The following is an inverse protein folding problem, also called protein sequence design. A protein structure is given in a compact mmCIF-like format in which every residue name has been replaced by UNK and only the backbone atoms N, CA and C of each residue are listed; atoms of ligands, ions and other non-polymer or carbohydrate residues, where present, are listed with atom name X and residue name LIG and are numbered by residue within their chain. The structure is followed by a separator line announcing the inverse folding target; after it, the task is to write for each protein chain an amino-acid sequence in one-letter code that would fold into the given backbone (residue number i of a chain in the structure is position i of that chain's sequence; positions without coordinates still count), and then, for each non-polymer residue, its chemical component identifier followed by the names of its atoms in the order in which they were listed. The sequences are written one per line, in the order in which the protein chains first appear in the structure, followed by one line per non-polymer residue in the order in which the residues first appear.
data_IF_810554874125
#
_entry.id   IF_810554874125
#
_cell.length_a   1.000
_cell.length_b   1.000
_cell.length_c   1.000
_cell.angle_alpha   90.00
_cell.angle_beta   90.00
_cell.angle_gamma   90.00
#
_symmetry.space_group_name_H-M   'P 1'
#
loop_
_entity.id
_entity.type
_entity.pdbx_description
1 polymer ?
#
# COMPACT_ATOMS: atom_id res chain seq x y z
N UNK A 1 -0.52 3.05 -27.62
CA UNK A 1 0.41 4.32 -26.96
C UNK A 1 1.97 4.91 -27.85
N UNK A 2 2.05 6.18 -28.31
CA UNK A 2 3.33 6.21 -29.02
C UNK A 2 4.59 5.95 -28.24
N UNK A 3 4.75 5.52 -27.15
CA UNK A 3 5.59 4.87 -26.25
C UNK A 3 6.01 3.80 -26.35
N UNK A 4 4.67 2.85 -26.33
CA UNK A 4 4.90 1.21 -26.54
C UNK A 4 5.05 1.57 -28.35
N UNK A 5 4.99 1.93 -29.07
CA UNK A 5 5.10 1.89 -30.57
C UNK A 5 6.69 2.10 -30.55
N UNK A 6 7.25 3.51 -30.03
CA UNK A 6 8.83 3.49 -29.83
C UNK A 6 9.61 2.43 -28.82
N UNK A 7 9.03 2.08 -28.21
CA UNK A 7 9.59 0.40 -27.22
C UNK A 7 9.75 -0.69 -28.34
N UNK A 8 8.60 -0.97 -29.12
CA UNK A 8 8.81 -2.30 -30.13
C UNK A 8 9.22 -1.89 -31.22
N UNK A 9 9.99 -0.29 -31.44
CA UNK A 9 10.57 -0.29 -32.72
C UNK A 9 9.52 -0.26 -33.97
N UNK A 10 8.24 0.25 -33.85
CA UNK A 10 7.28 1.18 -34.79
C UNK A 10 7.46 2.39 -34.44
N UNK A 11 8.79 3.33 -34.88
CA UNK A 11 8.85 4.48 -34.86
C UNK A 11 8.08 5.49 -35.35
N UNK A 12 8.06 4.89 -37.23
CA UNK A 12 6.73 5.55 -38.19
C UNK A 12 5.93 5.80 -37.35
N UNK A 13 5.24 4.91 -37.03
CA UNK A 13 3.88 4.63 -36.35
C UNK A 13 3.17 5.42 -35.14
N UNK A 14 4.58 5.32 -34.12
CA UNK A 14 4.67 6.38 -33.38
C UNK A 14 4.56 7.82 -33.45
N UNK A 15 5.71 7.96 -34.43
CA UNK A 15 5.77 9.55 -35.02
C UNK A 15 4.40 10.03 -35.88
N UNK A 16 3.83 9.19 -36.47
CA UNK A 16 2.42 9.66 -37.09
C UNK A 16 0.89 10.17 -35.92
N UNK A 17 1.07 9.06 -34.95
CA UNK A 17 0.05 9.55 -33.84
C UNK A 17 0.35 10.40 -33.00
N UNK A 18 1.96 10.96 -32.56
CA UNK A 18 2.01 12.10 -32.12
C UNK A 18 1.89 13.02 -33.02
N UNK A 19 2.02 12.80 -34.38
CA UNK A 19 1.52 13.92 -35.46
C UNK A 19 0.24 14.22 -35.36
N UNK A 20 -0.91 13.61 -34.80
CA UNK A 20 -2.35 13.48 -34.71
C UNK A 20 -2.80 14.01 -33.27
N UNK A 21 -1.81 14.02 -32.53
CA UNK A 21 -2.17 14.39 -30.94
C UNK A 21 -1.53 15.74 -30.79
N UNK A 22 -0.43 15.60 -31.45
CA UNK A 22 -0.07 17.20 -30.74
C UNK A 22 0.68 18.13 -31.72
N UNK A 23 0.33 18.02 -33.09
CA UNK A 23 0.79 18.29 -34.60
C UNK A 23 2.52 18.05 -34.66
N UNK A 24 2.50 18.70 -36.33
CA UNK A 24 3.76 17.64 -36.39
C UNK A 24 5.21 18.25 -35.92
N UNK A 25 4.67 19.78 -35.47
CA UNK A 25 6.34 20.46 -34.94
C UNK A 25 6.58 19.82 -33.89
N UNK A 26 5.75 19.37 -32.90
CA UNK A 26 5.93 19.01 -31.48
C UNK A 26 6.45 17.66 -31.85
N UNK A 27 6.06 16.84 -32.50
CA UNK A 27 5.89 15.40 -32.48
C UNK A 27 7.42 14.68 -32.49
N UNK A 28 8.36 14.99 -33.11
CA UNK A 28 9.73 15.19 -33.32
C UNK A 28 10.68 15.20 -31.85
N UNK A 29 10.57 16.37 -31.30
CA UNK A 29 10.60 16.67 -29.84
C UNK A 29 9.82 15.66 -29.04
N UNK A 30 8.90 15.55 -28.93
CA UNK A 30 8.14 14.01 -28.23
C UNK A 30 8.76 12.94 -28.48
N UNK A 31 8.71 12.42 -29.28
CA UNK A 31 9.25 10.79 -30.12
C UNK A 31 10.47 11.43 -29.14
N UNK A 32 11.60 11.97 -29.78
CA UNK A 32 12.74 12.02 -29.08
C UNK A 32 13.20 11.94 -27.77
N UNK A 33 12.34 13.00 -26.72
CA UNK A 33 12.00 12.84 -25.34
C UNK A 33 11.17 11.15 -25.04
N UNK A 34 10.63 10.38 -25.47
CA UNK A 34 10.25 9.22 -25.29
C UNK A 34 11.38 8.35 -25.38
N UNK A 35 12.30 8.43 -26.54
CA UNK A 35 13.62 7.70 -26.89
C UNK A 35 14.24 7.85 -25.86
N UNK A 36 14.33 8.89 -25.30
CA UNK A 36 15.62 9.18 -23.88
C UNK A 36 15.03 8.24 -22.69
N UNK A 37 13.45 8.70 -22.73
CA UNK A 37 12.97 8.28 -21.28
C UNK A 37 13.01 6.59 -21.52
N UNK A 38 13.28 6.38 -22.78
CA UNK A 38 13.00 4.68 -23.33
C UNK A 38 14.96 3.88 -22.68
N UNK A 39 15.67 4.68 -23.15
CA UNK A 39 17.02 4.32 -23.17
C UNK A 39 17.45 4.54 -21.51
N UNK A 40 17.12 5.05 -21.14
CA UNK A 40 17.18 5.52 -19.09
C UNK A 40 16.52 4.23 -18.96
N UNK A 41 15.41 3.50 -19.17
CA UNK A 41 14.60 2.50 -18.99
C UNK A 41 15.31 1.30 -18.84
N UNK A 42 16.40 1.31 -19.43
CA UNK A 42 16.86 0.13 -19.75
C UNK A 42 17.49 -1.06 -18.71
N UNK A 43 17.49 -0.69 -17.50
CA UNK A 43 17.62 -1.56 -16.33
C UNK A 43 16.71 -2.96 -16.81
N UNK A 44 17.47 -4.40 -16.05
CA UNK A 44 17.06 -5.89 -15.98
C UNK A 44 16.75 -6.18 -14.64
N UNK A 45 16.06 -7.41 -14.65
CA UNK A 45 15.69 -7.53 -13.86
C UNK A 45 16.88 -8.33 -12.58
N UNK A 46 17.69 -8.78 -13.07
CA UNK A 46 19.27 -8.98 -12.69
C UNK A 46 19.58 -8.07 -11.62
N UNK A 47 19.34 -6.81 -11.87
CA UNK A 47 20.07 -5.71 -11.15
C UNK A 47 18.89 -5.44 -9.89
N UNK A 48 18.31 -5.44 -9.86
CA UNK A 48 17.05 -5.79 -8.57
C UNK A 48 17.76 -6.49 -7.49
N UNK A 49 18.61 -7.81 -8.19
CA UNK A 49 19.23 -8.74 -7.09
C UNK A 49 20.81 -8.33 -6.49
N UNK A 50 21.33 -6.91 -7.59
CA UNK A 50 22.26 -6.13 -6.73
C UNK A 50 22.39 -5.95 -5.17
N UNK A 51 23.69 -5.78 -4.41
CA UNK A 51 23.49 -5.43 -3.46
C UNK A 51 22.92 -4.30 -2.73
N UNK A 52 22.65 -3.29 -3.36
CA UNK A 52 22.18 -2.01 -3.05
C UNK A 52 20.71 -2.47 -2.73
N UNK A 53 20.74 -2.35 -4.01
CA UNK A 53 18.93 -2.16 -4.67
C UNK A 53 18.26 -4.08 -3.93
N UNK A 54 18.66 -5.17 -3.73
CA UNK A 54 18.02 -6.68 -2.75
C UNK A 54 17.27 -5.37 -1.57
N UNK A 55 18.26 -4.51 -0.83
CA UNK A 55 17.65 -3.75 0.18
C UNK A 55 16.02 -3.04 -0.08
N UNK A 56 16.59 -2.38 -0.86
CA UNK A 56 14.54 -1.96 -1.30
C UNK A 56 13.89 -2.70 -2.24
N UNK A 57 14.17 -3.96 -2.66
CA UNK A 57 13.36 -5.22 -2.98
C UNK A 57 12.49 -5.16 -2.15
N UNK A 58 13.60 -5.51 -0.86
CA UNK A 58 13.11 -6.44 0.59
C UNK A 58 12.06 -5.73 1.11
N UNK A 59 12.95 -4.25 0.91
CA UNK A 59 11.31 -3.55 1.51
C UNK A 59 10.47 -3.40 0.69
N UNK A 60 10.47 -3.34 -0.30
CA UNK A 60 9.23 -3.17 -1.30
C UNK A 60 8.39 -3.99 -0.99
N UNK A 61 8.92 -5.61 -0.85
CA UNK A 61 8.14 -6.90 -0.72
C UNK A 61 7.48 -7.16 0.40
N UNK A 62 8.40 -6.97 1.55
CA UNK A 62 7.86 -6.99 2.74
C UNK A 62 6.67 -5.78 3.24
N UNK A 63 6.91 -4.38 2.93
CA UNK A 63 5.70 -3.28 3.43
C UNK A 63 4.42 -3.87 2.44
N UNK A 64 4.74 -4.53 0.87
CA UNK A 64 3.31 -5.33 0.30
C UNK A 64 2.75 -6.27 0.28
N UNK A 65 3.27 -7.25 1.48
CA UNK A 65 3.02 -8.48 2.09
C UNK A 65 2.15 -7.89 3.57
N UNK A 66 2.89 -7.07 4.09
CA UNK A 66 2.35 -6.44 5.72
C UNK A 66 1.41 -5.53 5.25
N UNK A 67 1.65 -4.79 3.94
CA UNK A 67 -0.05 -3.74 4.47
C UNK A 67 -1.54 -4.44 3.70
N UNK A 68 -1.36 -5.74 3.41
CA UNK A 68 -2.00 -6.86 3.25
C UNK A 68 -2.58 -7.10 4.86
N UNK A 69 -1.82 -7.95 5.04
CA UNK A 69 -1.76 -8.58 6.95
C UNK A 69 -1.83 -7.52 8.03
N UNK A 70 -2.22 -6.25 7.49
CA UNK A 70 -2.65 -5.40 8.34
C UNK A 70 -4.08 -5.40 9.14
N UNK A 71 -4.74 -6.26 8.21
CA UNK A 71 -6.28 -6.57 8.40
C UNK A 71 -7.33 -5.91 8.16
N UNK A 72 -6.70 -4.52 6.79
CA UNK A 72 -7.75 -3.63 6.43
C UNK A 72 -8.53 -4.47 6.14
N UNK A 73 -8.58 -5.59 4.77
CA UNK A 73 -9.23 -6.77 3.83
C UNK A 73 -10.45 -7.20 5.00
N UNK A 74 -10.32 -7.37 6.07
CA UNK A 74 -11.10 -7.76 6.93
C UNK A 74 -11.88 -7.38 7.82
N UNK A 75 -11.95 -5.98 7.60
CA UNK A 75 -12.61 -4.76 8.22
C UNK A 75 -13.62 -4.57 7.01
N UNK A 76 -12.80 -4.44 5.44
CA UNK A 76 -13.81 -4.14 4.77
C UNK A 76 -14.84 -5.19 3.88
N UNK A 77 -14.56 -6.28 4.13
CA UNK A 77 -14.89 -7.50 3.39
C UNK A 77 -16.00 -8.42 4.34
N UNK A 78 -15.79 -8.31 5.76
CA UNK A 78 -16.37 -8.92 6.47
C UNK A 78 -17.41 -8.02 7.88
N UNK A 79 -16.33 -7.06 7.68
CA UNK A 79 -17.36 -6.17 8.71
C UNK A 79 -18.89 -6.12 8.98
N UNK A 80 -19.75 -6.28 7.70
CA UNK A 80 -21.05 -7.06 8.38
C UNK A 80 -21.62 -8.03 8.51
N UNK A 81 -20.34 -8.63 8.87
CA UNK A 81 -20.45 -10.18 8.77
C UNK A 81 -20.36 -10.10 10.60
N UNK A 82 -19.03 -9.47 10.63
CA UNK A 82 -18.66 -9.05 12.10
C UNK A 82 -19.80 -8.77 12.77
N UNK A 83 -20.25 -7.37 12.61
CA UNK A 83 -21.20 -6.84 13.15
C UNK A 83 -23.09 -7.80 13.58
N UNK A 84 -22.76 -8.13 12.16
CA UNK A 84 -24.54 -9.18 12.43
C UNK A 84 -24.31 -10.72 12.98
N UNK A 85 -23.40 -11.18 12.90
CA UNK A 85 -22.94 -12.64 13.44
C UNK A 85 -22.08 -12.91 14.37
N UNK A 86 -21.26 -12.06 14.74
CA UNK A 86 -20.08 -12.14 16.00
C UNK A 86 -20.63 -11.51 16.95
N UNK A 87 -21.31 -9.99 16.95
CA UNK A 87 -21.45 -9.22 18.02
C UNK A 87 -23.02 -9.55 18.14
N UNK A 88 -23.40 -9.79 17.34
CA UNK A 88 -25.47 -9.75 17.53
C UNK A 88 -25.79 -8.87 17.67
N UNK A 89 -27.40 -9.20 17.01
CA UNK A 89 -28.43 -8.43 18.11
C UNK A 89 -28.33 -6.86 16.79
N UNK A 90 -27.57 -6.73 15.39
CA UNK A 90 -28.04 -6.00 14.64
C UNK A 90 -28.59 -6.55 13.08
N UNK A 91 -29.58 -5.90 12.90
CA UNK A 91 -30.22 -6.02 11.64
C UNK A 91 -28.97 -6.08 10.41
N UNK A 92 -29.52 -7.11 9.61
CA UNK A 92 -28.42 -6.80 7.72
C UNK A 92 -28.24 -5.55 7.68
N UNK A 93 -29.70 -4.71 7.57
CA UNK A 93 -29.52 -2.53 7.11
C UNK A 93 -28.67 -2.54 7.70
N UNK A 94 -28.73 -2.60 9.89
CA UNK A 94 -28.10 -1.99 10.39
C UNK A 94 -26.52 -2.35 10.17
N UNK A 95 -25.72 -3.46 9.78
CA UNK A 95 -24.95 -3.84 9.74
C UNK A 95 -23.91 -3.51 8.41
N UNK A 96 -24.81 -3.56 7.16
CA UNK A 96 -24.39 -2.97 5.78
C UNK A 96 -24.22 -1.35 6.16
N UNK A 97 -25.31 -0.57 7.42
CA UNK A 97 -24.69 0.60 7.32
C UNK A 97 -23.80 0.93 7.90
N UNK A 98 -22.99 0.35 8.68
CA UNK A 98 -22.08 0.65 9.28
C UNK A 98 -21.11 0.20 8.68
N UNK A 99 -20.64 -0.82 7.55
CA UNK A 99 -19.96 -0.95 6.63
C UNK A 99 -20.02 0.24 5.66
N UNK A 100 -20.59 0.91 5.29
CA UNK A 100 -21.36 1.92 4.70
C UNK A 100 -20.17 3.06 5.29
N UNK A 101 -20.10 3.25 6.69
CA UNK A 101 -20.00 4.31 7.38
C UNK A 101 -17.94 4.52 7.37
N UNK A 102 -17.78 2.69 7.68
CA UNK A 102 -16.18 2.16 7.74
C UNK A 102 -16.10 3.13 5.80
N UNK A 103 -16.57 2.91 4.59
CA UNK A 103 -16.20 3.01 3.60
C UNK A 103 -15.59 4.65 3.53
N UNK A 104 -16.94 5.43 3.94
CA UNK A 104 -16.63 6.91 3.95
C UNK A 104 -15.58 7.27 4.63
N UNK A 105 -15.65 7.18 6.19
CA UNK A 105 -14.81 6.86 6.52
C UNK A 105 -13.04 6.37 6.11
N UNK A 106 -13.05 5.78 5.40
CA UNK A 106 -11.36 5.52 4.37
C UNK A 106 -11.54 5.78 3.16
N UNK A 107 -12.53 6.71 2.69
CA UNK A 107 -12.36 7.56 1.58
C UNK A 107 -12.15 9.11 1.96
N UNK A 108 -12.55 9.45 3.37
CA UNK A 108 -12.41 11.03 3.75
C UNK A 108 -11.09 11.20 4.13
N UNK A 109 -10.92 10.45 5.12
CA UNK A 109 -9.29 9.91 5.64
C UNK A 109 -8.42 9.74 4.13
N UNK A 110 -8.37 9.11 3.34
CA UNK A 110 -7.93 9.42 1.99
C UNK A 110 -7.29 10.64 1.53
N UNK A 111 -8.52 11.31 1.48
CA UNK A 111 -8.47 13.18 0.87
C UNK A 111 -7.37 13.93 1.99
N UNK A 112 -7.59 13.59 3.45
CA UNK A 112 -6.68 13.99 4.20
C UNK A 112 -4.96 13.34 4.27
N UNK A 113 -5.11 12.22 3.58
CA UNK A 113 -3.96 11.10 3.40
C UNK A 113 -3.06 12.25 2.66
N UNK A 114 -3.39 12.94 1.34
CA UNK A 114 -2.80 13.34 0.37
C UNK A 114 -2.02 14.96 1.02
N UNK A 115 -2.62 15.39 1.87
CA UNK A 115 -1.93 17.18 2.22
C UNK A 115 -1.12 16.49 3.87
N UNK A 116 -1.50 15.13 4.18
CA UNK A 116 -0.44 14.88 5.24
C UNK A 116 0.99 14.41 4.67
N UNK A 117 1.22 13.53 3.71
CA UNK A 117 2.09 13.02 3.13
C UNK A 117 3.02 13.26 3.01
N UNK A 118 2.89 14.84 2.39
CA UNK A 118 3.75 16.04 2.02
C UNK A 118 4.39 17.24 2.93
N UNK A 119 3.35 17.10 4.15
CA UNK A 119 3.89 17.61 5.52
C UNK A 119 4.44 17.02 6.94
N UNK A 120 4.12 15.93 6.67
CA UNK A 120 4.97 14.94 7.58
C UNK A 120 5.71 14.10 7.32
N UNK A 121 5.96 13.49 6.15
CA UNK A 121 6.74 12.73 5.15
C UNK A 121 6.36 11.27 5.47
N UNK A 122 6.58 10.44 4.58
CA UNK A 122 6.55 8.74 4.41
C UNK A 122 6.43 7.89 5.58
N UNK A 123 7.65 8.21 6.19
CA UNK A 123 8.22 7.14 7.21
C UNK A 123 7.92 7.33 8.31
N UNK A 124 7.30 8.52 9.36
CA UNK A 124 6.54 8.48 10.67
C UNK A 124 4.93 8.86 10.16
N UNK A 125 4.47 9.08 8.67
CA UNK A 125 3.12 9.06 8.43
C UNK A 125 2.68 7.40 8.37
N UNK A 126 3.59 6.57 7.94
CA UNK A 126 3.17 4.92 7.78
C UNK A 126 3.54 3.99 9.48
N UNK A 127 4.55 4.41 9.71
CA UNK A 127 4.77 4.47 11.88
C UNK A 127 2.82 4.70 12.16
N UNK A 128 3.46 5.93 11.97
CA UNK A 128 1.55 6.68 12.82
C UNK A 128 0.32 5.84 12.74
N UNK A 129 0.17 5.87 11.71
CA UNK A 129 -1.25 4.38 10.58
C UNK A 129 -1.01 3.35 11.08
N UNK A 130 -0.36 2.68 10.98
CA UNK A 130 0.56 1.62 11.73
C UNK A 130 -0.04 1.06 13.31
N UNK A 131 0.55 2.36 13.51
CA UNK A 131 0.22 2.42 15.62
C UNK A 131 -0.91 2.72 15.83
N UNK A 132 -1.65 3.44 15.21
CA UNK A 132 -3.38 3.74 14.67
C UNK A 132 -3.91 2.72 14.74
N UNK A 133 -3.62 1.11 13.89
CA UNK A 133 -4.37 0.24 13.83
C UNK A 133 -4.06 -0.86 14.98
N UNK A 134 -2.69 -0.72 15.27
CA UNK A 134 -2.63 -1.70 16.80
C UNK A 134 -3.47 -0.98 17.21
N UNK A 135 -3.63 0.01 17.98
CA UNK A 135 -5.12 0.27 18.87
C UNK A 135 -6.31 -0.10 18.38
N UNK A 136 -6.53 -0.23 16.69
CA UNK A 136 -7.85 -0.52 16.79
C UNK A 136 -7.94 -1.55 16.94
N UNK A 137 -6.85 -2.18 16.36
CA UNK A 137 -6.96 -3.70 16.63
C UNK A 137 -7.18 -4.06 18.09
N UNK A 138 -6.35 -3.79 18.60
CA UNK A 138 -6.40 -3.99 20.14
C UNK A 138 -7.95 -3.88 21.09
N UNK A 139 -8.45 -2.84 20.45
CA UNK A 139 -9.87 -2.85 21.29
C UNK A 139 -11.01 -3.40 20.18
N UNK A 140 -10.46 -4.26 19.22
CA UNK A 140 -11.38 -4.98 18.47
C UNK A 140 -11.10 -6.36 19.62
N UNK A 141 -9.68 -6.82 19.65
CA UNK A 141 -9.25 -8.05 20.08
C UNK A 141 -9.78 -8.09 21.35
N UNK A 142 -9.84 -6.81 22.47
CA UNK A 142 -10.52 -6.81 23.89
C UNK A 142 -12.31 -6.62 23.88
N UNK A 143 -12.82 -6.20 22.66
CA UNK A 143 -14.08 -6.11 22.85
C UNK A 143 -14.44 -7.89 22.42
N UNK A 144 -13.73 -8.96 21.67
CA UNK A 144 -14.63 -10.08 21.62
C UNK A 144 -13.71 -10.84 22.10
N UNK A 145 -13.35 -10.17 23.63
CA UNK A 145 -12.88 -11.08 24.36
C UNK A 145 -14.61 -10.98 25.91
N UNK A 146 -15.43 -10.18 25.19
CA UNK A 146 -16.38 -10.38 26.46
C UNK A 146 -17.76 -10.95 25.63
N UNK A 147 -18.46 -11.46 25.96
CA UNK A 147 -19.75 -11.99 25.59
C UNK A 147 -21.35 -11.67 26.25
N UNK A 148 -22.14 -10.63 25.69
CA UNK A 148 -21.64 -10.26 24.26
C UNK A 148 -20.97 -8.97 23.68
N UNK A 149 -19.61 -9.02 23.06
CA UNK A 149 -19.29 -7.99 23.02
C UNK A 149 -20.05 -6.53 22.58
N UNK A 150 -19.27 -5.72 23.03
CA UNK A 150 -19.58 -4.26 22.88
C UNK A 150 -19.79 -3.66 21.70
N UNK A 151 -20.93 -3.63 21.14
CA UNK A 151 -20.85 -3.03 19.67
C UNK A 151 -20.16 -1.86 19.41
N UNK A 152 -20.80 -0.35 20.43
CA UNK A 152 -19.83 0.91 20.46
C UNK A 152 -18.10 0.46 20.09
N UNK A 153 -17.62 -0.07 21.23
CA UNK A 153 -16.17 -0.41 20.96
C UNK A 153 -15.82 -1.16 19.79
N UNK A 154 -16.37 -1.89 19.06
CA UNK A 154 -16.27 -2.98 18.16
C UNK A 154 -16.29 -1.76 16.42
N UNK A 155 -17.05 -1.03 16.93
CA UNK A 155 -17.49 -0.40 15.75
C UNK A 155 -16.68 1.10 15.25
N UNK A 156 -15.84 1.85 17.05
CA UNK A 156 -15.40 3.17 16.95
C UNK A 156 -13.95 2.54 16.54
N UNK A 157 -13.71 0.91 17.04
CA UNK A 157 -12.45 0.44 16.71
C UNK A 157 -12.48 0.01 15.10
N UNK A 158 -13.33 -0.34 14.66
CA UNK A 158 -13.63 -0.73 13.12
C UNK A 158 -12.75 1.03 12.06
N UNK A 159 -13.57 1.70 12.43
CA UNK A 159 -13.33 3.04 12.28
C UNK A 159 -12.33 3.37 12.16
N UNK A 160 -11.66 3.41 13.40
CA UNK A 160 -9.64 4.02 14.22
C UNK A 160 -9.16 2.80 13.14
N UNK A 161 -9.50 1.44 12.67
CA UNK A 161 -8.82 0.98 11.72
C UNK A 161 -8.60 1.18 9.90
N UNK A 162 -9.79 1.97 9.68
CA UNK A 162 -10.06 2.53 8.39
C UNK A 162 -9.35 3.61 8.43
N UNK A 163 -9.56 4.55 8.78
CA UNK A 163 -8.90 5.65 9.30
C UNK A 163 -7.75 5.66 9.43
N UNK A 164 -7.16 5.23 10.37
CA UNK A 164 -5.42 5.10 9.96
C UNK A 164 -4.80 4.04 8.89
N UNK A 165 -5.74 3.47 8.46
CA UNK A 165 -5.04 2.93 7.63
C UNK A 165 -4.64 4.01 5.82
N UNK A 166 -5.67 4.00 5.97
CA UNK A 166 -6.13 5.03 4.97
C UNK A 166 -5.34 6.53 4.94
N UNK A 167 -4.98 6.64 6.00
CA UNK A 167 -4.37 8.40 6.09
C UNK A 167 -2.71 7.98 5.65
N UNK A 168 -2.22 7.11 6.08
CA UNK A 168 -1.16 6.45 6.43
C UNK A 168 -0.64 5.30 5.02
N UNK A 169 -0.92 4.29 5.52
CA UNK A 169 -0.45 2.83 4.74
C UNK A 169 -0.84 2.61 3.39
N UNK A 170 -2.04 2.79 3.28
CA UNK A 170 -3.28 2.89 1.92
C UNK A 170 -2.35 3.50 0.69
N UNK A 171 -2.30 5.08 0.75
CA UNK A 171 -1.53 5.61 0.05
C UNK A 171 0.26 5.63 0.02
N UNK A 172 0.80 5.44 1.28
CA UNK A 172 1.64 5.84 1.87
C UNK A 172 2.56 4.71 1.43
N UNK A 173 2.32 4.02 1.25
CA UNK A 173 3.06 2.34 1.13
C UNK A 173 3.51 2.58 -0.39
N UNK A 174 2.47 3.01 -1.54
CA UNK A 174 2.60 2.94 -3.16
C UNK A 174 3.48 3.72 -3.32
N UNK A 175 3.63 5.15 -2.57
CA UNK A 175 4.21 6.66 -2.70
C UNK A 175 5.92 5.95 -2.51
N UNK A 176 6.13 5.45 -1.05
CA UNK A 176 7.70 5.12 -0.96
C UNK A 176 8.20 3.94 -1.99
N UNK A 177 6.94 3.01 -2.51
CA UNK A 177 7.87 2.08 -3.48
C UNK A 177 7.83 2.59 -4.48
N UNK A 178 7.73 3.85 -5.34
CA UNK A 178 7.89 4.51 -5.97
C UNK A 178 8.93 5.46 -6.23
N UNK A 179 9.07 5.66 -4.78
CA UNK A 179 10.13 6.65 -4.51
C UNK A 179 11.97 5.90 -4.16
N UNK A 180 11.47 4.92 -3.73
CA UNK A 180 12.89 3.81 -3.62
C UNK A 180 13.54 3.57 -4.54
N UNK A 181 13.16 3.16 -5.86
CA UNK A 181 13.45 3.07 -6.93
C UNK A 181 14.05 3.89 -8.02
N UNK A 182 14.76 3.70 -8.33
CA UNK A 182 15.28 4.58 -9.50
C UNK A 182 14.63 4.05 -10.87
N UNK A 183 14.05 5.42 -11.83
CA UNK A 183 13.37 5.55 -13.09
C UNK A 183 13.58 3.88 -13.75
N UNK A 184 14.50 3.45 -14.17
CA UNK A 184 14.79 2.76 -15.16
C UNK A 184 14.87 1.11 -14.26
N UNK A 185 14.54 0.40 -12.94
CA UNK A 185 13.86 -0.80 -12.81
C UNK A 185 12.32 -0.10 -11.70
N UNK A 186 12.26 0.87 -11.53
CA UNK A 186 11.11 0.83 -10.64
C UNK A 186 9.80 0.24 -11.22
N UNK A 187 9.24 0.49 -12.21
CA UNK A 187 8.33 -0.63 -13.16
C UNK A 187 8.36 -1.97 -12.62
N UNK A 188 9.76 -2.46 -12.89
CA UNK A 188 9.93 -4.11 -12.61
C UNK A 188 9.44 -4.30 -10.70
N UNK A 189 10.23 -3.49 -10.40
CA UNK A 189 10.52 -3.44 -8.75
C UNK A 189 8.85 -3.42 -7.96
N UNK A 190 7.95 -2.59 -9.05
CA UNK A 190 6.41 -2.51 -8.59
C UNK A 190 5.76 -3.75 -9.04
N UNK A 191 6.05 -4.37 -10.08
CA UNK A 191 5.49 -5.36 -10.62
C UNK A 191 5.47 -6.51 -9.74
N UNK A 192 6.96 -6.49 -9.10
CA UNK A 192 7.41 -7.87 -8.28
C UNK A 192 6.69 -7.40 -6.51
N UNK A 193 6.45 -6.09 -6.32
CA UNK A 193 5.76 -5.59 -5.05
C UNK A 193 4.55 -6.26 -5.00
N UNK A 194 3.59 -5.82 -6.35
CA UNK A 194 2.24 -6.04 -6.38
C UNK A 194 1.96 -7.78 -7.05
N UNK A 195 2.56 -8.25 -7.27
CA UNK A 195 2.39 -9.75 -7.21
C UNK A 195 2.92 -10.47 -5.63
N UNK A 196 3.55 -9.87 -4.90
CA UNK A 196 3.36 -9.71 -3.71
C UNK A 196 2.46 -9.75 -3.02
N UNK A 197 2.06 -8.50 -2.71
CA UNK A 197 0.55 -8.00 -2.53
C UNK A 197 -0.61 -8.45 -3.11
N UNK A 198 -0.56 -9.04 -4.09
CA UNK A 198 -1.88 -10.46 -4.85
C UNK A 198 -1.53 -11.64 -3.87
N UNK A 199 -0.73 -12.15 -3.95
CA UNK A 199 -0.38 -13.39 -3.39
C UNK A 199 -1.05 -13.22 -1.95
N UNK A 200 -0.41 -12.19 -0.95
CA UNK A 200 -0.91 -11.83 0.44
C UNK A 200 -1.86 -11.70 0.78
N UNK A 201 -2.90 -11.11 0.09
CA UNK A 201 -4.05 -10.79 -0.38
C UNK A 201 -5.25 -12.44 -0.06
N UNK A 202 -4.74 -12.85 -1.37
CA UNK A 202 -5.44 -14.19 -1.68
C UNK A 202 -4.87 -15.25 -0.35
N UNK A 203 -3.58 -15.29 0.57
CA UNK A 203 -3.71 -16.19 1.65
C UNK A 203 -4.54 -15.80 2.68
N UNK A 204 -4.65 -14.05 2.64
CA UNK A 204 -5.44 -13.44 3.76
C UNK A 204 -6.80 -13.76 4.10
N UNK A 205 -7.05 -14.04 2.50
CA UNK A 205 -8.86 -13.73 2.34
C UNK A 205 -9.19 -15.27 2.53
N UNK A 206 -8.11 -16.03 1.95
CA UNK A 206 -8.89 -17.83 2.48
C UNK A 206 -8.70 -18.18 3.69
N UNK A 207 -7.91 -17.51 4.20
CA UNK A 207 -7.62 -17.93 5.60
C UNK A 207 -8.14 -17.49 6.68
N UNK A 208 -8.61 -15.90 6.67
CA UNK A 208 -9.18 -15.53 7.71
C UNK A 208 -10.41 -16.67 8.45
N UNK A 209 -11.39 -16.81 7.65
CA UNK A 209 -12.65 -17.68 8.66
C UNK A 209 -11.81 -19.05 8.98
N UNK A 210 -10.97 -19.66 8.51
CA UNK A 210 -9.95 -20.44 9.38
C UNK A 210 -9.09 -19.92 10.50
N UNK A 211 -8.90 -18.63 10.38
CA UNK A 211 -8.04 -18.09 11.42
C UNK A 211 -9.04 -17.87 12.66
N UNK A 212 -10.48 -17.38 12.36
CA UNK A 212 -11.22 -17.09 13.25
C UNK A 212 -12.04 -17.94 14.12
N UNK A 213 -12.42 -19.27 13.01
CA UNK A 213 -13.15 -20.09 13.60
C UNK A 213 -11.87 -21.12 14.56
N UNK A 214 -10.56 -21.07 14.62
CA UNK A 214 -9.53 -22.10 15.16
C UNK A 214 -9.52 -20.99 16.62
N UNK A 215 -9.31 -19.95 16.03
CA UNK A 215 -8.58 -18.81 17.37
C UNK A 215 -9.70 -17.45 18.03
N UNK A 216 -10.73 -17.86 17.41
CA UNK A 216 -11.44 -16.80 17.80
C UNK A 216 -11.52 -15.31 17.01
N UNK A 217 -12.79 -14.74 16.83
CA UNK A 217 -12.60 -13.19 16.22
C UNK A 217 -11.66 -12.41 16.98
N UNK A 218 -11.09 -12.49 18.57
CA UNK A 218 -10.18 -12.07 19.61
C UNK A 218 -8.86 -12.36 18.81
N UNK A 219 -8.59 -13.42 18.49
CA UNK A 219 -7.11 -14.06 18.14
C UNK A 219 -6.51 -13.46 17.08
N UNK A 220 -8.02 -13.18 16.54
CA UNK A 220 -7.70 -12.98 14.58
C UNK A 220 -7.27 -11.32 14.62
N UNK A 221 -7.85 -11.14 15.44
CA UNK A 221 -7.74 -9.10 15.47
C UNK A 221 -5.91 -8.99 16.30
N UNK A 222 -5.87 -9.91 17.14
CA UNK A 222 -4.62 -9.74 17.93
C UNK A 222 -3.16 -9.94 16.91
N UNK A 223 -3.97 -11.13 15.66
CA UNK A 223 -2.68 -11.18 15.15
C UNK A 223 -2.53 -10.26 14.32
N UNK A 224 -3.43 -9.57 13.83
CA UNK A 224 -3.62 -8.23 13.06
C UNK A 224 -2.87 -7.11 13.61
N UNK A 225 -2.88 -6.89 14.93
CA UNK A 225 -2.37 -5.89 15.34
C UNK A 225 -0.56 -6.12 15.96
N UNK A 226 -0.18 -7.51 16.09
CA UNK A 226 1.09 -8.20 16.07
C UNK A 226 2.01 -7.73 14.97
N UNK A 227 1.17 -8.36 13.37
CA UNK A 227 1.65 -7.77 11.89
C UNK A 227 1.92 -6.46 12.04
N UNK A 228 0.81 -5.21 12.54
CA UNK A 228 1.09 -4.33 12.37
C UNK A 228 2.41 -3.27 13.22
N UNK A 229 2.53 -3.99 14.46
CA UNK A 229 3.84 -3.95 14.96
C UNK A 229 5.15 -4.73 14.53
N UNK A 230 5.12 -4.74 13.46
CA UNK A 230 6.25 -6.08 12.62
C UNK A 230 6.64 -4.72 11.71
N UNK A 231 5.25 -4.40 10.97
CA UNK A 231 5.07 -2.97 10.39
C UNK A 231 5.77 -1.82 10.73
N UNK A 232 5.51 -1.49 11.88
CA UNK A 232 6.01 -0.14 12.19
C UNK A 232 7.73 -0.74 12.47
N UNK A 233 8.07 -1.49 12.87
CA UNK A 233 9.59 -2.74 13.25
C UNK A 233 10.46 -1.68 11.72
N UNK A 234 9.54 -2.67 10.68
CA UNK A 234 10.41 -2.79 9.26
C UNK A 234 10.44 -1.21 9.17
N UNK A 235 9.20 -0.43 9.22
CA UNK A 235 9.40 1.07 8.63
C UNK A 235 10.50 2.10 9.31
N UNK A 236 10.52 1.30 10.64
CA UNK A 236 11.32 2.27 12.02
C UNK A 236 12.74 2.17 11.22
N UNK A 237 13.37 0.52 10.89
CA UNK A 237 14.74 -0.14 10.50
C UNK A 237 15.00 0.24 9.03
N UNK A 238 14.20 0.15 8.28
CA UNK A 238 14.63 -0.17 7.12
C UNK A 238 14.21 0.96 5.85
N UNK A 239 12.74 1.55 6.23
CA UNK A 239 12.48 2.48 5.24
C UNK A 239 13.30 4.06 5.35
N UNK A 240 13.58 4.65 4.30
CA UNK A 240 14.28 5.54 4.38
C UNK A 240 12.97 6.59 4.37
N UNK A 241 13.45 8.02 5.03
CA UNK A 241 12.57 9.50 4.61
C UNK A 241 13.21 9.74 2.95
N UNK A 242 11.32 9.64 2.29
CA UNK A 242 11.93 10.23 0.82
C UNK A 242 11.53 11.31 0.78
N UNK A 243 10.78 11.82 1.39
CA UNK A 243 10.51 13.71 1.91
C UNK A 243 11.67 14.62 1.19
N UNK A 244 11.60 15.10 0.40
CA UNK A 244 12.35 16.17 -0.17
C UNK A 244 13.80 15.84 -0.90
N UNK A 245 13.96 14.37 -1.06
CA UNK A 245 14.89 13.92 -1.39
C UNK A 245 14.69 13.37 -3.44
N UNK A 246 15.42 13.64 -3.85
CA UNK A 246 15.96 13.44 -5.22
C UNK A 246 15.98 11.83 -5.59
N UNK A 247 15.41 11.03 -6.04
CA UNK A 247 15.65 9.89 -6.48
C UNK A 247 17.28 9.42 -6.65
N UNK A 248 17.93 10.09 -7.35
CA UNK A 248 19.05 9.74 -7.09
C UNK A 248 19.87 9.73 -6.47
N UNK A 249 19.31 10.93 -5.17
CA UNK A 249 20.25 10.89 -3.70
C UNK A 249 19.58 9.49 -2.68
N UNK A 250 18.42 9.21 -3.01
CA UNK A 250 17.78 7.82 -2.53
C UNK A 250 19.08 6.75 -3.18
N UNK A 251 18.92 6.77 -3.85
CA UNK A 251 20.12 5.17 -5.25
C UNK A 251 21.03 5.44 -4.32
N UNK A 252 21.94 6.47 -4.07
CA UNK A 252 23.01 6.53 -3.66
C UNK A 252 23.33 5.87 -2.19
N UNK A 253 22.20 6.09 -1.24
CA UNK A 253 21.73 5.36 0.34
C UNK A 253 21.75 4.37 -0.35
N UNK A 254 20.70 3.30 -1.32
CA UNK A 254 21.08 2.06 -1.01
C UNK A 254 22.81 1.28 -1.88
N UNK A 255 23.17 2.48 -2.90
CA UNK A 255 24.92 2.02 -3.04
C UNK A 255 25.93 2.05 -1.77
N UNK A 256 25.27 2.88 -0.42
CA UNK A 256 26.66 2.94 0.45
C UNK A 256 27.37 3.90 0.28
N UNK A 257 27.05 4.50 -1.08
CA UNK A 257 27.51 6.04 -1.33
C UNK A 257 27.47 7.02 -0.01
N UNK A 258 27.76 6.92 0.85
CA UNK A 258 27.94 8.75 1.23
C UNK A 258 27.94 9.73 0.44
N UNK A 259 27.27 11.35 0.96
CA UNK A 259 27.26 12.82 0.78
C UNK A 259 28.34 13.12 0.38
#
# INVERSE_FOLDING_TARGET
SPRWLTETGQEAQALHVLTQVSGAAQAGIELAAIKEAIAEESGTLAELFQPGYRRALFLAVALAILQQWTGINTVLFYGSVILKEQVGGHSASAAIGVNVLVGMVNFVSTIVAIWLIDRVGRRPLLMASAGGMVLGHAGLAFAFLQSPPPSPVVVASMLLCAASFAVGLGPGVWVVLSEIFPTRIRGRAMSIATVSLWIACVILTFTYLSIASALGPSGAFTIYGVMCLITIWIVARHTPETKGHSLEEIERLWKGETP
#
